data_IF_496108941450
#
_entry.id   IF_496108941450
#
_cell.length_a   1.000
_cell.length_b   1.000
_cell.length_c   1.000
_cell.angle_alpha   90.00
_cell.angle_beta   90.00
_cell.angle_gamma   90.00
#
_symmetry.space_group_name_H-M   'P 1'
#
loop_
_entity.id
_entity.type
_entity.pdbx_description
1 polymer ?
#
# COMPACT_ATOMS: atom_id res chain seq x y z
N UNK A 1 0.50 -13.97 8.80
CA UNK A 1 -0.90 -14.03 9.33
C UNK A 1 -1.20 -14.98 8.25
N UNK A 2 -1.14 -15.37 7.58
CA UNK A 2 -1.59 -16.10 6.16
C UNK A 2 -3.18 -15.96 6.07
N UNK A 3 -3.61 -17.63 5.91
CA UNK A 3 -5.31 -17.46 5.60
C UNK A 3 -6.07 -16.41 7.10
N UNK A 4 -5.61 -16.52 8.20
CA UNK A 4 -6.22 -15.95 9.32
C UNK A 4 -6.35 -17.10 10.17
N UNK A 5 -5.85 -18.06 10.16
CA UNK A 5 -7.00 -19.07 10.96
C UNK A 5 -6.94 -19.29 12.51
N UNK A 6 -5.30 -18.01 13.05
CA UNK A 6 -5.71 -17.92 14.58
C UNK A 6 -6.38 -16.92 14.95
N UNK A 7 -7.57 -15.35 13.97
CA UNK A 7 -8.55 -14.54 14.03
C UNK A 7 -9.53 -15.74 14.13
N UNK A 8 -9.52 -16.06 12.88
CA UNK A 8 -10.75 -17.14 13.11
C UNK A 8 -10.99 -18.04 14.61
N UNK A 9 -10.09 -18.66 14.67
CA UNK A 9 -10.24 -18.81 16.31
C UNK A 9 -10.49 -17.91 17.34
N UNK A 10 -9.23 -17.38 17.14
CA UNK A 10 -9.96 -16.14 18.58
C UNK A 10 -11.59 -15.65 18.80
N UNK A 11 -11.84 -15.32 17.33
CA UNK A 11 -13.34 -14.58 17.53
C UNK A 11 -14.55 -16.01 18.01
N UNK A 12 -14.03 -17.57 17.35
CA UNK A 12 -15.02 -18.09 17.65
C UNK A 12 -14.35 -18.67 19.73
N UNK A 13 -13.77 -18.35 19.87
CA UNK A 13 -13.27 -18.00 21.84
C UNK A 13 -13.58 -16.92 22.48
N UNK A 14 -14.22 -15.87 21.35
CA UNK A 14 -14.40 -14.31 22.20
C UNK A 14 -13.01 -13.86 22.14
N UNK A 15 -11.83 -14.07 21.86
CA UNK A 15 -10.49 -13.13 22.03
C UNK A 15 -10.40 -12.23 20.94
N UNK A 16 -9.86 -10.80 21.49
CA UNK A 16 -9.80 -10.07 20.84
C UNK A 16 -8.39 -10.57 19.74
N UNK A 17 -7.85 -10.02 18.52
CA UNK A 17 -6.88 -10.79 17.90
C UNK A 17 -6.38 -9.10 16.83
N UNK A 18 -4.93 -9.64 16.62
CA UNK A 18 -4.46 -8.41 15.72
C UNK A 18 -3.87 -9.44 14.80
N UNK A 19 -4.01 -9.24 13.45
CA UNK A 19 -3.13 -10.19 12.52
C UNK A 19 -2.08 -9.36 11.33
N UNK A 20 -1.63 -9.24 11.22
CA UNK A 20 -0.31 -9.10 10.55
C UNK A 20 -0.17 -9.99 9.24
N UNK A 21 0.06 -8.85 8.22
CA UNK A 21 0.67 -9.79 6.87
C UNK A 21 1.03 -9.08 5.30
N UNK A 22 2.05 -9.34 4.98
CA UNK A 22 2.76 -8.70 4.05
C UNK A 22 2.23 -8.90 2.51
N UNK A 23 1.22 -10.16 2.46
CA UNK A 23 0.95 -10.32 0.84
C UNK A 23 -0.51 -9.87 1.31
N UNK A 24 -1.16 -8.84 0.51
CA UNK A 24 -1.99 -8.69 -0.37
C UNK A 24 -3.20 -9.75 -0.51
N UNK A 25 -2.63 -11.00 -0.81
CA UNK A 25 -4.15 -11.73 -0.90
C UNK A 25 -4.24 -12.41 0.05
N UNK A 26 -3.38 -12.79 1.38
CA UNK A 26 -3.18 -13.11 2.67
C UNK A 26 -4.66 -12.27 2.92
N UNK A 27 -4.40 -10.74 3.01
CA UNK A 27 -5.10 -10.63 3.86
C UNK A 27 -6.53 -10.23 2.95
N UNK A 28 -6.64 -10.30 1.97
CA UNK A 28 -8.04 -10.63 1.24
C UNK A 28 -9.01 -11.98 1.80
N UNK A 29 -7.62 -12.78 2.01
CA UNK A 29 -7.92 -14.49 2.78
C UNK A 29 -8.98 -14.51 3.51
N UNK A 30 -7.77 -13.73 4.63
CA UNK A 30 -8.19 -13.33 5.83
C UNK A 30 -9.90 -12.95 5.85
N UNK A 31 -9.74 -11.56 5.22
CA UNK A 31 -11.07 -10.57 5.02
C UNK A 31 -12.01 -11.82 4.78
N UNK A 32 -12.01 -12.20 4.16
CA UNK A 32 -13.13 -13.47 3.70
C UNK A 32 -13.54 -14.25 4.58
N UNK A 33 -12.67 -15.15 5.08
CA UNK A 33 -12.56 -15.92 6.38
C UNK A 33 -13.60 -15.26 7.80
N UNK A 34 -12.91 -13.93 7.76
CA UNK A 34 -13.77 -13.43 8.66
C UNK A 34 -15.47 -13.25 8.51
N UNK A 35 -15.43 -12.64 7.17
CA UNK A 35 -16.41 -12.38 6.98
C UNK A 35 -17.57 -13.25 6.95
N UNK A 36 -17.08 -14.61 6.55
CA UNK A 36 -17.92 -16.10 6.36
C UNK A 36 -17.65 -16.69 7.25
N UNK A 37 -17.71 -16.45 8.27
CA UNK A 37 -17.04 -17.33 9.56
C UNK A 37 -17.94 -18.29 9.48
N UNK A 38 -18.34 -19.68 10.11
CA UNK A 38 -18.93 -20.46 10.60
C UNK A 38 -18.27 -20.87 12.32
N UNK A 39 -19.74 -21.43 13.92
CA UNK A 39 -19.36 -21.39 14.65
C UNK A 39 -18.44 -22.53 15.24
N UNK A 40 -18.48 -23.37 13.99
CA UNK A 40 -18.07 -24.90 14.55
C UNK A 40 -16.78 -25.05 13.33
N UNK A 41 -15.94 -26.07 14.03
CA UNK A 41 -14.59 -26.22 13.40
C UNK A 41 -15.03 -26.95 11.95
N UNK A 42 -13.95 -26.12 11.08
CA UNK A 42 -14.27 -26.90 9.79
C UNK A 42 -15.33 -26.17 8.70
N UNK A 43 -15.49 -25.25 8.70
CA UNK A 43 -16.77 -24.06 8.46
C UNK A 43 -18.15 -24.63 8.14
N UNK A 44 -18.45 -25.25 9.52
CA UNK A 44 -19.51 -26.29 9.77
C UNK A 44 -20.24 -24.81 10.84
N UNK A 45 -21.98 -25.91 10.78
CA UNK A 45 -22.94 -25.01 11.96
C UNK A 45 -23.36 -23.59 11.40
N UNK A 46 -23.88 -22.95 12.09
CA UNK A 46 -24.64 -21.25 12.03
C UNK A 46 -23.38 -20.05 11.59
N UNK A 47 -23.69 -19.62 10.55
CA UNK A 47 -23.17 -18.29 10.50
C UNK A 47 -22.60 -17.57 11.98
N UNK A 48 -21.52 -17.09 11.96
CA UNK A 48 -20.72 -16.04 12.63
C UNK A 48 -20.74 -15.25 12.50
N UNK A 49 -21.99 -14.44 13.17
CA UNK A 49 -21.18 -12.44 12.74
C UNK A 49 -19.70 -12.37 13.37
N UNK A 50 -18.52 -11.93 12.75
CA UNK A 50 -17.17 -11.63 13.37
C UNK A 50 -17.84 -9.94 14.17
N UNK A 51 -17.26 -9.94 15.31
CA UNK A 51 -17.07 -8.63 15.75
C UNK A 51 -16.57 -7.40 14.51
N UNK A 52 -17.03 -5.95 14.89
CA UNK A 52 -16.76 -5.41 14.16
C UNK A 52 -15.05 -5.58 13.86
N UNK A 53 -14.28 -4.80 12.28
CA UNK A 53 -12.70 -4.88 12.36
C UNK A 53 -12.71 -4.19 11.51
N UNK A 54 -11.21 -3.31 11.79
CA UNK A 54 -10.71 -2.82 10.30
C UNK A 54 -9.63 -3.21 9.87
N UNK A 55 -9.22 -2.96 9.01
CA UNK A 55 -7.97 -3.30 8.28
C UNK A 55 -6.77 -2.24 7.86
N UNK A 56 -6.00 -1.81 8.22
CA UNK A 56 -5.45 -0.90 8.40
C UNK A 56 -4.06 -1.51 7.49
N UNK A 57 -3.11 -0.16 6.62
CA UNK A 57 -2.12 -0.90 5.41
C UNK A 57 -0.86 0.02 6.67
N UNK A 58 0.45 -0.31 6.96
CA UNK A 58 1.03 0.16 7.28
C UNK A 58 2.07 0.39 6.08
N UNK A 59 2.59 1.34 5.75
CA UNK A 59 3.30 1.87 4.38
C UNK A 59 2.95 2.48 3.18
N UNK A 60 1.66 2.60 2.94
CA UNK A 60 0.78 2.90 2.20
C UNK A 60 0.34 4.28 1.97
N UNK A 61 0.90 5.54 1.55
CA UNK A 61 0.25 6.29 1.70
C UNK A 61 -0.62 7.13 0.40
N UNK A 62 -1.76 7.69 -0.12
CA UNK A 62 -2.22 8.37 -1.11
C UNK A 62 -1.07 9.25 -1.12
N UNK A 63 -0.33 10.00 -1.91
CA UNK A 63 0.30 10.94 -2.51
C UNK A 63 -0.11 12.61 -2.97
N UNK A 64 -1.68 12.11 -3.15
CA UNK A 64 -2.53 13.25 -3.25
C UNK A 64 -2.81 14.01 -2.42
N UNK A 65 -3.22 13.09 -1.36
CA UNK A 65 -3.49 13.57 -0.16
C UNK A 65 -2.87 14.32 0.86
N UNK A 66 -1.41 13.42 0.55
CA UNK A 66 -0.30 14.23 1.82
C UNK A 66 0.18 15.51 0.86
N UNK A 67 0.11 15.42 -0.19
CA UNK A 67 0.74 17.17 -0.91
C UNK A 67 -0.62 18.01 -0.62
N UNK A 68 -1.91 17.52 -0.22
CA UNK A 68 -2.89 18.61 -0.03
C UNK A 68 -3.37 19.22 1.12
N UNK A 69 -2.46 18.14 2.53
CA UNK A 69 -2.63 18.58 3.76
C UNK A 69 -2.38 19.88 4.51
N UNK A 70 -3.14 20.44 4.95
CA UNK A 70 -2.57 21.81 5.48
C UNK A 70 -1.52 21.66 6.93
N UNK A 71 -0.28 22.30 6.71
CA UNK A 71 1.26 22.31 7.64
C UNK A 71 0.64 21.68 9.24
N UNK A 72 -0.74 21.91 9.66
CA UNK A 72 -0.79 21.41 11.07
C UNK A 72 -0.54 19.55 10.70
N UNK A 73 -1.58 19.45 9.67
CA UNK A 73 -1.94 18.11 10.02
C UNK A 73 -0.37 17.37 9.44
N UNK A 74 0.06 17.74 7.98
CA UNK A 74 1.51 17.26 7.55
C UNK A 74 2.59 17.38 8.87
N UNK A 75 2.35 18.39 9.47
CA UNK A 75 3.20 18.25 11.12
C UNK A 75 3.04 17.12 11.93
N UNK A 76 1.74 16.71 12.28
CA UNK A 76 1.24 15.64 13.12
C UNK A 76 1.61 14.27 12.28
N UNK A 77 1.56 14.10 11.10
CA UNK A 77 1.61 13.12 10.32
C UNK A 77 3.33 12.79 10.42
N UNK A 78 3.92 13.62 10.44
CA UNK A 78 5.69 14.01 10.00
C UNK A 78 6.04 13.07 10.95
N UNK A 79 5.30 13.70 12.75
CA UNK A 79 5.84 13.33 13.87
C UNK A 79 5.95 12.06 14.05
N UNK A 80 4.29 11.57 14.02
CA UNK A 80 4.23 10.19 13.93
C UNK A 80 4.70 8.95 12.96
N UNK A 81 4.83 9.72 12.20
CA UNK A 81 5.48 8.49 11.61
C UNK A 81 6.91 8.19 11.47
N UNK A 82 8.00 9.33 12.38
CA UNK A 82 9.32 8.97 12.86
C UNK A 82 8.90 8.32 14.26
N UNK A 83 7.93 8.67 14.69
CA UNK A 83 7.85 8.26 16.59
C UNK A 83 8.46 9.37 17.67
N UNK A 84 8.28 10.39 17.12
CA UNK A 84 8.63 11.52 17.64
C UNK A 84 7.19 12.55 18.51
N UNK A 85 7.91 12.32 19.76
CA UNK A 85 6.70 13.74 20.33
C UNK A 85 6.24 14.62 19.72
N UNK A 86 4.88 15.23 19.96
CA UNK A 86 4.11 15.86 19.65
C UNK A 86 4.16 17.21 20.70
N UNK A 87 5.77 17.98 20.98
CA UNK A 87 5.70 19.03 22.12
C UNK A 87 6.67 20.24 21.54
N UNK A 88 6.13 20.78 20.92
CA UNK A 88 6.29 22.18 20.23
C UNK A 88 7.08 22.65 21.21
N UNK A 89 8.47 24.22 20.81
CA UNK A 89 8.65 24.34 22.24
C UNK A 89 9.88 25.47 21.20
N UNK A 90 10.21 26.40 21.73
CA UNK A 90 10.82 27.61 21.25
C UNK A 90 12.52 27.29 21.52
N UNK A 91 13.59 27.21 20.71
CA UNK A 91 14.91 26.93 21.16
C UNK A 91 16.24 28.56 20.30
N UNK A 92 16.47 29.39 20.99
CA UNK A 92 17.12 30.17 20.54
C UNK A 92 16.26 31.41 19.18
N UNK A 93 15.20 31.37 19.56
CA UNK A 93 13.97 31.95 18.32
C UNK A 93 13.88 30.96 17.25
N UNK A 94 13.67 30.22 17.20
CA UNK A 94 13.32 29.08 16.30
C UNK A 94 12.45 27.81 17.18
N UNK A 95 11.24 27.88 16.44
CA UNK A 95 10.36 27.33 17.13
C UNK A 95 10.44 25.84 16.45
N UNK A 96 10.66 25.01 17.03
CA UNK A 96 10.62 23.18 17.05
C UNK A 96 9.16 22.40 16.97
N UNK A 97 9.43 21.46 16.58
CA UNK A 97 8.02 20.98 16.22
C UNK A 97 7.73 19.68 17.47
N UNK A 98 8.93 19.41 18.20
CA UNK A 98 9.22 17.99 18.90
C UNK A 98 10.27 17.43 19.64
N UNK A 99 9.93 16.24 20.21
CA UNK A 99 11.54 15.35 20.36
C UNK A 99 11.41 13.88 19.68
N UNK A 100 12.69 13.21 19.37
CA UNK A 100 12.75 11.98 19.07
C UNK A 100 13.80 11.62 20.45
N UNK A 101 13.10 11.17 21.36
CA UNK A 101 13.25 10.79 22.34
C UNK A 101 13.59 11.86 23.42
N UNK A 102 15.20 12.88 23.44
CA UNK A 102 15.79 13.82 24.42
C UNK A 102 15.81 14.59 23.53
N UNK A 103 16.04 14.16 21.79
CA UNK A 103 16.52 15.23 20.69
C UNK A 103 15.71 15.93 20.33
N UNK A 104 16.14 16.82 19.92
CA UNK A 104 15.45 18.12 19.04
C UNK A 104 14.80 17.94 17.84
N UNK A 105 13.40 18.30 17.13
CA UNK A 105 13.09 17.80 15.95
C UNK A 105 12.32 19.13 15.52
N UNK A 106 12.91 19.36 14.50
CA UNK A 106 12.46 20.44 13.37
C UNK A 106 11.61 19.28 12.33
N UNK A 107 10.52 20.07 12.16
CA UNK A 107 9.00 19.40 11.10
C UNK A 107 9.75 20.76 9.62
N UNK A 108 10.26 20.29 8.56
CA UNK A 108 10.75 21.37 7.46
C UNK A 108 9.60 21.65 6.77
N UNK A 109 8.96 23.08 6.80
CA UNK A 109 8.39 23.62 6.01
C UNK A 109 8.62 23.81 4.49
N UNK A 110 8.27 23.27 3.97
CA UNK A 110 8.66 22.73 2.68
C UNK A 110 7.60 23.77 1.32
N UNK A 111 6.17 24.14 2.19
CA UNK A 111 5.36 24.84 1.38
C UNK A 111 5.07 26.36 2.10
N UNK A 112 5.11 27.33 1.26
CA UNK A 112 4.68 28.42 1.26
C UNK A 112 3.18 28.42 1.17
N UNK A 113 2.66 29.14 2.64
CA UNK A 113 1.24 29.51 2.59
C UNK A 113 0.57 29.75 1.39
N UNK A 114 0.08 29.36 0.59
CA UNK A 114 -0.52 30.80 -1.15
C UNK A 114 0.12 30.61 -1.78
N UNK A 115 1.37 29.87 -2.40
CA UNK A 115 2.81 30.33 -3.32
C UNK A 115 2.91 29.15 -3.53
N UNK A 116 2.57 28.89 -5.32
CA UNK A 116 3.43 27.40 -5.95
C UNK A 116 5.05 27.16 -5.49
N UNK A 117 5.61 28.14 -4.73
CA UNK A 117 6.89 27.66 -4.63
C UNK A 117 7.25 26.68 -3.94
N UNK A 118 7.82 25.47 -3.81
CA UNK A 118 8.57 24.62 -2.48
C UNK A 118 10.11 25.41 -2.52
N UNK A 119 10.26 25.14 -0.71
CA UNK A 119 11.28 25.21 -0.07
C UNK A 119 11.92 24.29 -0.49
N UNK A 120 13.38 24.08 -0.53
CA UNK A 120 14.08 23.35 -0.59
C UNK A 120 15.63 23.42 0.44
N UNK A 121 15.90 22.16 0.84
CA UNK A 121 16.54 22.31 2.22
C UNK A 121 18.13 21.59 1.90
N UNK A 122 18.93 22.56 1.62
CA UNK A 122 20.43 23.04 0.86
C UNK A 122 21.60 22.95 2.27
N UNK A 123 22.88 22.49 2.31
CA UNK A 123 24.02 22.27 3.36
C UNK A 123 23.26 23.82 3.87
N UNK A 124 23.51 25.13 3.27
CA UNK A 124 23.30 26.36 4.00
C UNK A 124 22.23 26.82 4.60
N UNK A 125 21.05 25.76 4.71
CA UNK A 125 19.97 25.78 5.89
C UNK A 125 20.60 25.29 7.09
N UNK A 126 21.72 24.22 6.82
CA UNK A 126 21.74 23.35 8.21
C UNK A 126 22.89 24.56 9.40
N UNK A 127 24.10 24.58 8.15
CA UNK A 127 24.45 25.94 8.31
C UNK A 127 23.84 26.97 8.96
N UNK A 128 22.83 27.76 8.70
CA UNK A 128 22.15 28.95 9.26
C UNK A 128 21.62 28.40 10.26
N UNK A 129 20.71 26.83 10.61
CA UNK A 129 20.39 26.59 11.65
C UNK A 129 21.58 25.86 13.20
N UNK A 130 22.50 25.70 12.71
CA UNK A 130 24.05 25.70 13.25
C UNK A 130 24.31 26.86 14.25
N UNK A 131 24.21 28.04 13.26
CA UNK A 131 24.66 29.52 13.72
C UNK A 131 23.73 29.70 14.93
N UNK A 132 22.74 29.40 14.29
CA UNK A 132 21.57 29.91 15.89
C UNK A 132 21.29 29.19 16.94
N UNK A 133 21.85 27.45 16.97
CA UNK A 133 21.16 26.93 17.98
C UNK A 133 22.57 26.41 18.66
N UNK A 134 23.60 26.23 17.64
CA UNK A 134 24.93 25.51 18.16
C UNK A 134 25.17 24.62 19.16
N UNK A 135 25.91 25.24 20.31
CA UNK A 135 26.04 24.17 21.31
C UNK A 135 24.88 24.16 22.51
N UNK A 136 23.50 25.10 21.74
CA UNK A 136 22.15 24.73 22.97
C UNK A 136 21.32 23.39 22.81
N UNK A 137 21.61 22.76 21.79
CA UNK A 137 21.11 21.45 21.82
C UNK A 137 22.15 20.45 21.68
N UNK A 138 21.22 19.20 21.69
CA UNK A 138 23.12 18.14 22.22
C UNK A 138 23.46 17.80 21.25
N UNK A 139 23.74 16.39 21.22
CA UNK A 139 24.91 15.57 20.25
C UNK A 139 24.29 15.73 19.01
N UNK A 140 22.85 15.65 19.17
CA UNK A 140 21.79 15.39 17.73
C UNK A 140 20.79 16.14 17.68
N UNK A 141 20.46 16.62 16.48
CA UNK A 141 19.35 17.03 15.88
C UNK A 141 18.54 16.58 14.88
N UNK A 142 17.16 16.72 14.74
CA UNK A 142 16.43 15.96 13.77
C UNK A 142 15.81 17.00 13.31
N UNK A 143 15.92 16.87 11.50
CA UNK A 143 15.13 17.26 10.76
C UNK A 143 14.18 16.30 10.20
N UNK A 144 12.98 16.68 10.35
CA UNK A 144 11.88 15.60 9.13
C UNK A 144 11.56 16.42 8.51
N UNK A 145 11.77 16.16 6.98
CA UNK A 145 11.48 16.84 5.35
C UNK A 145 10.93 16.04 4.65
N UNK A 146 10.44 16.37 3.51
CA UNK A 146 10.57 15.58 2.37
C UNK A 146 11.72 15.44 1.83
N UNK A 147 11.82 14.09 1.06
CA UNK A 147 13.01 13.44 0.33
C UNK A 147 13.34 14.58 -0.49
N UNK A 148 12.30 14.99 -1.83
CA UNK A 148 12.33 16.02 -2.67
C UNK A 148 12.48 17.20 -2.29
N UNK A 149 12.57 17.83 -1.13
CA UNK A 149 13.09 18.91 -0.94
C UNK A 149 14.57 18.99 0.05
N UNK A 150 14.93 17.90 -0.12
CA UNK A 150 16.55 17.85 0.41
C UNK A 150 17.44 17.82 -0.72
N UNK A 151 18.71 18.93 -0.90
CA UNK A 151 19.47 18.87 -2.08
C UNK A 151 20.52 18.03 -1.78
N UNK A 152 20.74 17.47 -0.44
CA UNK A 152 22.29 16.77 0.11
C UNK A 152 21.75 15.35 0.17
N UNK A 153 22.95 14.00 -0.33
CA UNK A 153 22.49 13.05 0.17
C UNK A 153 22.99 12.35 1.40
N UNK A 154 23.71 13.08 2.19
CA UNK A 154 24.36 12.67 3.68
C UNK A 154 23.02 12.64 4.65
N UNK A 155 22.58 11.53 5.09
CA UNK A 155 21.61 11.52 6.35
C UNK A 155 22.11 12.15 7.49
N UNK A 156 23.47 12.42 7.53
CA UNK A 156 23.47 13.51 8.27
C UNK A 156 24.51 14.77 8.10
N UNK A 157 24.49 15.94 8.69
CA UNK A 157 25.42 16.96 8.29
C UNK A 157 25.89 16.83 9.83
N UNK A 158 27.22 17.15 9.81
CA UNK A 158 28.18 17.40 11.18
C UNK A 158 28.73 18.56 11.29
N UNK A 159 28.51 19.45 12.41
CA UNK A 159 29.08 20.59 12.69
C UNK A 159 29.46 20.79 14.41
N UNK A 160 30.50 20.89 14.31
CA UNK A 160 31.10 21.08 15.59
C UNK A 160 30.67 20.03 16.44
N UNK A 161 31.07 18.86 16.03
CA UNK A 161 30.44 17.22 16.69
C UNK A 161 29.23 17.48 17.01
N UNK A 162 27.88 18.11 16.65
CA UNK A 162 26.67 17.54 16.62
C UNK A 162 26.33 16.89 15.33
N UNK A 163 25.29 16.16 15.25
CA UNK A 163 25.12 15.92 13.91
C UNK A 163 23.24 16.03 13.64
N UNK A 164 23.23 16.83 13.01
CA UNK A 164 22.04 16.87 12.30
C UNK A 164 21.45 16.19 11.15
N UNK A 165 20.93 14.88 11.85
CA UNK A 165 19.97 13.65 11.47
C UNK A 165 19.20 14.30 10.30
N UNK A 166 18.58 13.94 9.45
CA UNK A 166 17.63 14.11 7.96
C UNK A 166 16.92 12.86 8.22
N UNK A 167 15.64 13.11 9.01
CA UNK A 167 14.48 12.12 8.68
C UNK A 167 13.90 12.63 6.84
N UNK A 168 13.88 11.46 6.33
CA UNK A 168 13.15 12.02 4.78
C UNK A 168 11.94 11.02 4.74
N UNK A 169 10.91 11.82 4.41
CA UNK A 169 9.41 11.31 4.13
C UNK A 169 9.87 11.21 2.58
N UNK A 170 9.41 9.91 2.28
CA UNK A 170 9.50 9.37 1.10
C UNK A 170 8.76 10.15 0.05
N UNK A 171 8.52 10.74 -1.28
CA UNK A 171 7.66 11.74 -2.11
C UNK A 171 8.49 10.94 -3.41
N UNK A 172 7.61 9.29 -3.43
CA UNK A 172 7.76 8.86 -5.02
C UNK A 172 9.30 8.70 -5.80
N UNK A 173 9.95 9.30 -5.70
CA UNK A 173 11.33 9.40 -6.38
C UNK A 173 12.61 9.13 -5.03
N UNK A 174 12.92 8.09 -4.86
CA UNK A 174 13.70 7.55 -4.05
C UNK A 174 14.60 6.14 -4.68
N UNK A 175 14.81 6.54 -6.30
CA UNK A 175 16.10 5.98 -7.17
C UNK A 175 17.31 6.59 -6.83
N UNK A 176 17.38 7.72 -6.40
CA UNK A 176 18.28 8.45 -6.06
C UNK A 176 19.60 8.55 -4.89
N UNK A 177 19.69 7.62 -3.85
CA UNK A 177 19.72 7.94 -2.12
C UNK A 177 19.73 6.92 -1.15
N UNK A 178 19.74 5.59 -1.83
CA UNK A 178 20.31 4.35 -1.27
C UNK A 178 20.85 3.11 -1.82
N UNK A 179 22.16 2.36 -1.41
CA UNK A 179 22.77 1.36 -2.14
C UNK A 179 22.52 0.53 -1.10
N UNK A 180 21.67 -0.13 -0.95
CA UNK A 180 21.01 -1.42 -0.81
C UNK A 180 20.05 -1.88 -1.47
N UNK A 181 20.07 -3.25 -1.96
CA UNK A 181 19.38 -3.58 -3.10
C UNK A 181 18.27 -3.90 -2.15
N UNK A 182 16.91 -3.44 -2.50
CA UNK A 182 15.32 -3.35 -2.51
C UNK A 182 14.88 -4.80 -3.20
N UNK A 183 14.42 -5.58 -2.63
CA UNK A 183 13.93 -6.54 -3.35
C UNK A 183 11.93 -6.15 -3.27
N UNK A 184 11.38 -6.05 -4.59
CA UNK A 184 9.77 -6.04 -4.14
C UNK A 184 9.15 -6.76 -3.91
N UNK A 185 7.54 -6.46 -3.31
CA UNK A 185 7.42 -7.56 -2.52
C UNK A 185 6.50 -8.42 -3.56
N UNK A 186 6.98 -9.66 -4.07
CA UNK A 186 6.09 -10.61 -4.79
C UNK A 186 5.03 -10.79 -4.87
N UNK A 187 3.70 -10.70 -4.96
CA UNK A 187 2.82 -11.86 -5.25
C UNK A 187 2.78 -13.10 -6.01
N UNK A 188 2.09 -13.73 -5.61
CA UNK A 188 1.72 -15.29 -5.82
C UNK A 188 1.26 -15.31 -7.51
N UNK A 189 1.94 -15.98 -8.23
CA UNK A 189 1.62 -15.94 -9.67
C UNK A 189 0.94 -17.41 -10.15
N UNK A 190 0.59 -17.92 -8.85
CA UNK A 190 0.09 -19.53 -8.97
C UNK A 190 -0.57 -19.48 -7.75
N UNK A 191 -1.31 -20.51 -7.40
CA UNK A 191 -1.66 -21.88 -6.39
C UNK A 191 -0.85 -22.44 -5.80
N UNK A 192 0.72 -22.22 -6.31
CA UNK A 192 1.28 -23.33 -5.49
C UNK A 192 1.50 -23.51 -4.39
N UNK A 193 1.65 -23.78 -3.11
CA UNK A 193 1.91 -23.54 -1.88
C UNK A 193 3.59 -23.13 -1.64
N UNK A 194 4.86 -23.17 -2.42
CA UNK A 194 5.59 -23.46 -2.98
C UNK A 194 5.74 -21.44 -3.07
N UNK A 195 4.97 -20.92 -3.69
CA UNK A 195 4.67 -19.54 -4.39
C UNK A 195 4.29 -18.72 -2.96
N UNK A 196 2.97 -19.39 -2.40
CA UNK A 196 1.83 -18.97 -1.93
C UNK A 196 2.83 -18.35 -0.25
N UNK A 197 3.86 -19.09 -0.19
CA UNK A 197 4.62 -18.79 1.28
C UNK A 197 6.25 -18.57 1.14
N UNK A 198 6.53 -17.50 -0.02
CA UNK A 198 8.03 -17.13 -0.11
C UNK A 198 7.89 -15.93 0.87
N UNK A 199 8.59 -16.30 1.83
CA UNK A 199 8.79 -15.10 3.18
C UNK A 199 9.89 -14.30 2.66
N UNK A 200 9.44 -13.26 2.21
CA UNK A 200 10.39 -12.23 1.72
C UNK A 200 10.92 -11.30 2.86
N UNK A 201 12.07 -11.14 3.08
CA UNK A 201 12.56 -9.79 4.41
C UNK A 201 12.54 -8.83 3.99
N UNK A 202 12.09 -7.31 3.67
CA UNK A 202 12.52 -6.47 3.54
C UNK A 202 12.30 -5.10 4.22
N UNK A 203 13.00 -3.63 4.09
CA UNK A 203 12.67 -2.91 4.35
C UNK A 203 12.52 -1.32 4.39
N UNK A 204 11.36 -0.74 3.91
CA UNK A 204 10.38 -0.34 2.93
C UNK A 204 9.36 0.25 3.05
N UNK A 205 9.21 1.49 2.94
CA UNK A 205 7.29 1.88 2.44
C UNK A 205 7.20 2.43 1.24
N UNK A 206 6.21 1.66 0.43
CA UNK A 206 6.03 2.20 -1.07
C UNK A 206 4.58 2.71 -1.40
N UNK A 207 4.56 3.72 -2.71
CA UNK A 207 3.27 4.18 -2.61
C UNK A 207 2.47 3.02 -4.08
N UNK A 208 1.08 3.19 -3.53
CA UNK A 208 0.43 2.16 -4.73
C UNK A 208 0.73 3.05 -5.52
N UNK A 209 0.62 2.13 -6.83
CA UNK A 209 0.27 2.83 -7.89
C UNK A 209 -0.12 2.01 -9.01
N UNK A 210 -1.50 2.27 -8.63
CA UNK A 210 -2.71 1.83 -9.56
C UNK A 210 -2.94 1.19 -10.98
N UNK A 211 -2.69 -0.06 -11.64
CA UNK A 211 -2.24 -0.78 -12.56
C UNK A 211 -3.26 0.07 -13.73
N UNK A 212 -2.83 0.48 -15.27
CA UNK A 212 -3.77 1.10 -15.75
C UNK A 212 -4.38 -0.75 -16.87
N UNK A 213 -5.74 -1.15 -16.41
CA UNK A 213 -6.27 -1.75 -17.51
C UNK A 213 -7.24 -1.98 -18.21
N UNK A 214 -7.25 -2.20 -19.28
CA UNK A 214 -8.35 -2.41 -20.57
C UNK A 214 -9.24 -3.99 -20.58
N UNK A 215 -10.41 -3.77 -20.28
CA UNK A 215 -11.24 -4.85 -20.57
C UNK A 215 -12.30 -5.03 -21.25
N UNK A 216 -12.47 -6.11 -22.30
CA UNK A 216 -13.84 -6.88 -23.05
C UNK A 216 -14.54 -7.19 -21.71
N UNK A 217 -16.03 -6.84 -21.83
CA UNK A 217 -16.88 -7.47 -20.77
C UNK A 217 -18.01 -8.14 -21.91
N UNK A 218 -18.35 -9.41 -21.47
CA UNK A 218 -19.34 -10.01 -22.69
C UNK A 218 -19.54 -11.62 -21.64
N UNK A 219 -21.29 -11.62 -22.55
CA UNK A 219 -21.75 -13.26 -22.35
C UNK A 219 -21.37 -14.35 -22.73
N UNK A 220 -21.11 -15.31 -22.92
CA UNK A 220 -20.95 -16.07 -23.97
C UNK A 220 -21.70 -17.19 -23.17
N UNK A 221 -22.48 -18.41 -24.13
CA UNK A 221 -22.89 -19.71 -24.15
C UNK A 221 -21.24 -20.78 -24.43
N UNK A 222 -20.66 -21.09 -24.02
CA UNK A 222 -19.89 -22.54 -24.74
C UNK A 222 -20.33 -23.47 -25.40
N UNK A 223 -20.25 -23.92 -26.39
CA UNK A 223 -20.78 -25.39 -27.05
C UNK A 223 -20.65 -26.26 -26.13
N UNK A 224 -19.64 -26.37 -24.84
CA UNK A 224 -19.26 -27.58 -24.25
C UNK A 224 -20.15 -27.73 -23.07
N UNK A 225 -20.91 -26.35 -22.78
CA UNK A 225 -21.84 -26.28 -21.62
C UNK A 225 -22.89 -25.75 -21.56
N UNK A 226 -24.42 -25.96 -20.42
CA UNK A 226 -25.27 -26.05 -20.66
C UNK A 226 -25.89 -24.49 -20.21
N UNK A 227 -24.63 -24.05 -19.58
CA UNK A 227 -24.87 -22.36 -18.61
C UNK A 227 -24.03 -21.48 -19.16
N UNK A 228 -24.57 -20.43 -19.85
CA UNK A 228 -24.11 -19.22 -19.61
C UNK A 228 -22.92 -18.64 -19.15
N UNK A 229 -21.75 -18.21 -19.61
CA UNK A 229 -20.52 -17.73 -18.47
C UNK A 229 -20.57 -15.90 -19.15
N UNK A 230 -20.26 -15.58 -17.79
CA UNK A 230 -20.02 -13.92 -17.77
C UNK A 230 -18.24 -14.21 -18.07
N UNK A 231 -17.58 -13.33 -19.22
CA UNK A 231 -16.32 -13.31 -19.31
C UNK A 231 -15.75 -11.72 -19.17
N UNK A 232 -14.21 -11.85 -18.29
CA UNK A 232 -13.96 -10.78 -18.68
C UNK A 232 -12.50 -10.81 -19.18
N UNK A 233 -12.30 -10.33 -20.26
CA UNK A 233 -11.25 -10.66 -21.11
C UNK A 233 -10.41 -9.20 -20.58
N UNK A 234 -9.24 -9.51 -20.15
CA UNK A 234 -8.11 -8.22 -19.87
C UNK A 234 -6.97 -8.09 -21.61
N UNK A 235 -7.73 -6.94 -22.31
CA UNK A 235 -7.05 -6.28 -23.29
C UNK A 235 -5.89 -6.22 -23.29
N UNK A 236 -5.36 -5.40 -22.58
CA UNK A 236 -4.23 -4.34 -21.92
C UNK A 236 -4.08 -4.67 -20.58
N UNK A 237 -3.20 -4.65 -20.23
CA UNK A 237 -2.62 -4.46 -18.56
C UNK A 237 -1.20 -3.84 -18.79
N UNK A 238 -1.01 -3.10 -17.88
CA UNK A 238 0.37 -2.13 -17.00
C UNK A 238 0.14 -2.06 -16.01
N UNK A 239 1.51 -2.84 -14.74
CA UNK A 239 1.96 -2.05 -14.28
C UNK A 239 2.20 -0.80 -13.85
N UNK A 240 2.27 0.14 -12.99
CA UNK A 240 2.66 1.62 -13.33
C UNK A 240 3.79 1.58 -11.83
N UNK A 241 4.05 0.37 -11.54
CA UNK A 241 4.97 0.72 -10.50
C UNK A 241 6.75 1.33 -10.80
N UNK A 242 7.18 1.79 -10.03
CA UNK A 242 8.69 2.75 -9.80
C UNK A 242 9.51 1.66 -9.41
N UNK A 243 10.66 1.64 -10.16
CA UNK A 243 11.58 1.01 -9.52
C UNK A 243 13.44 1.66 -10.20
N UNK A 244 14.14 1.27 -9.26
CA UNK A 244 15.59 2.01 -9.33
C UNK A 244 16.24 1.85 -10.17
N UNK A 245 15.74 0.40 -10.96
CA UNK A 245 16.15 -0.52 -12.08
C UNK A 245 15.50 0.22 -13.13
N UNK A 246 15.43 0.37 -14.71
CA UNK A 246 14.37 0.54 -15.39
C UNK A 246 13.72 -0.70 -15.93
N UNK A 247 12.61 -0.89 -15.31
CA UNK A 247 11.78 -2.59 -15.10
C UNK A 247 11.47 -2.19 -17.13
N UNK A 248 12.02 -3.28 -18.01
CA UNK A 248 11.45 -3.15 -18.98
C UNK A 248 10.28 -3.47 -19.75
N UNK A 249 9.80 -2.53 -20.71
CA UNK A 249 8.45 -2.40 -20.91
C UNK A 249 7.54 -3.57 -21.04
N UNK A 250 8.76 -4.42 -21.98
CA UNK A 250 7.72 -5.70 -21.57
C UNK A 250 7.84 -6.88 -20.67
N UNK A 251 8.40 -6.13 -19.25
CA UNK A 251 7.72 -6.78 -17.76
C UNK A 251 6.56 -5.90 -17.49
N UNK A 252 6.70 -4.90 -17.65
CA UNK A 252 5.49 -3.98 -16.79
C UNK A 252 4.18 -4.41 -17.59
N UNK A 253 3.95 -5.02 -18.78
CA UNK A 253 2.93 -6.16 -19.46
C UNK A 253 1.89 -7.04 -18.54
N UNK A 254 1.79 -8.39 -19.23
CA UNK A 254 0.88 -9.07 -18.41
C UNK A 254 1.86 -10.32 -17.83
N UNK A 255 3.28 -9.71 -17.84
CA UNK A 255 4.22 -10.33 -16.89
C UNK A 255 4.13 -10.02 -15.44
N UNK A 256 3.61 -8.98 -15.37
CA UNK A 256 3.69 -7.85 -14.29
C UNK A 256 2.07 -8.30 -13.51
N UNK A 257 1.31 -8.97 -14.61
CA UNK A 257 -0.02 -9.18 -13.96
C UNK A 257 0.16 -10.55 -12.76
N UNK A 258 -0.18 -10.65 -11.67
CA UNK A 258 -0.48 -11.28 -10.45
C UNK A 258 -1.44 -11.98 -10.34
N UNK A 259 -2.69 -11.28 -10.60
CA UNK A 259 -3.95 -11.68 -10.16
C UNK A 259 -5.15 -11.26 -10.51
N UNK A 260 -6.21 -11.83 -10.72
CA UNK A 260 -7.69 -11.07 -10.75
C UNK A 260 -8.58 -11.50 -9.61
N UNK A 261 -9.39 -10.78 -8.40
CA UNK A 261 -10.03 -11.26 -7.70
C UNK A 261 -11.62 -10.71 -8.22
N UNK A 262 -12.76 -11.27 -7.46
CA UNK A 262 -13.83 -11.12 -7.67
C UNK A 262 -14.61 -11.54 -6.69
N UNK A 263 -15.81 -10.67 -6.69
CA UNK A 263 -16.70 -10.62 -5.53
C UNK A 263 -17.83 -10.42 -6.26
N UNK A 264 -19.18 -11.41 -6.08
CA UNK A 264 -20.00 -12.08 -7.07
C UNK A 264 -21.24 -10.62 -6.65
N UNK A 265 -21.51 -10.46 -5.58
CA UNK A 265 -22.03 -9.00 -5.05
C UNK A 265 -22.12 -8.53 -4.38
N UNK A 266 -21.09 -7.57 -4.59
CA UNK A 266 -20.33 -6.29 -4.33
C UNK A 266 -21.83 -5.47 -3.57
N UNK A 267 -21.74 -5.57 -2.29
CA UNK A 267 -22.92 -4.77 -1.84
C UNK A 267 -23.00 -3.40 -1.14
N UNK A 268 -21.38 -2.41 -2.28
CA UNK A 268 -20.76 -1.17 -2.27
C UNK A 268 -20.10 -0.69 -0.56
N UNK A 269 -19.48 -1.64 -0.18
CA UNK A 269 -19.29 -1.59 1.71
C UNK A 269 -17.43 -1.97 1.30
N UNK A 270 -17.46 -3.17 1.33
CA UNK A 270 -16.32 -3.90 1.62
C UNK A 270 -16.64 -4.79 0.25
N UNK A 271 -15.01 -5.45 0.19
CA UNK A 271 -14.63 -6.53 -0.87
C UNK A 271 -14.97 -7.91 -0.05
N UNK A 272 -15.77 -8.55 -0.19
CA UNK A 272 -15.56 -9.91 0.07
C UNK A 272 -15.51 -11.20 -1.22
N UNK A 273 -14.37 -11.41 -1.18
CA UNK A 273 -13.71 -12.33 -2.31
C UNK A 273 -14.25 -13.67 -2.84
N UNK A 274 -15.19 -13.48 -3.89
CA UNK A 274 -15.70 -15.13 -4.05
C UNK A 274 -14.63 -15.82 -4.45
N UNK A 275 -14.20 -15.47 -5.85
CA UNK A 275 -13.14 -16.27 -6.56
C UNK A 275 -12.06 -15.63 -6.78
N UNK A 276 -10.99 -15.88 -7.71
CA UNK A 276 -9.27 -15.31 -8.04
C UNK A 276 -8.88 -16.66 -9.16
N UNK A 277 -8.86 -15.26 -10.03
CA UNK A 277 -7.72 -15.77 -11.43
C UNK A 277 -6.46 -15.58 -10.98
N UNK A 278 -5.31 -16.77 -10.98
CA UNK A 278 -3.95 -16.18 -10.94
C UNK A 278 -3.35 -15.86 -12.34
N UNK A 279 -2.62 -15.09 -12.76
CA UNK A 279 -2.06 -15.09 -13.85
C UNK A 279 -1.89 -16.23 -14.83
N UNK A 280 -0.90 -17.23 -13.69
CA UNK A 280 -0.97 -18.72 -14.99
C UNK A 280 -2.15 -19.30 -15.24
N UNK A 281 -3.25 -19.18 -14.74
CA UNK A 281 -4.58 -19.92 -15.03
C UNK A 281 -5.54 -18.94 -16.10
N UNK A 282 -5.34 -17.39 -16.27
CA UNK A 282 -5.47 -16.17 -17.02
C UNK A 282 -4.53 -16.84 -18.32
N UNK A 283 -3.50 -17.34 -18.76
CA UNK A 283 -2.97 -17.38 -19.42
C UNK A 283 -2.86 -18.66 -20.35
N UNK A 284 -3.43 -19.41 -19.66
CA UNK A 284 -4.02 -20.65 -20.50
C UNK A 284 -5.35 -20.18 -20.69
N UNK A 285 -6.21 -19.41 -20.24
CA UNK A 285 -8.00 -18.62 -20.76
C UNK A 285 -7.49 -17.80 -21.67
N UNK A 286 -6.48 -17.69 -22.07
CA UNK A 286 -6.11 -16.29 -23.23
C UNK A 286 -6.72 -14.65 -22.15
N UNK A 287 -6.38 -15.06 -21.28
CA UNK A 287 -6.11 -13.72 -19.89
C UNK A 287 -7.79 -13.38 -20.00
N UNK A 288 -8.72 -14.93 -19.70
CA UNK A 288 -10.61 -14.31 -19.57
C UNK A 288 -10.61 -15.12 -18.09
N UNK A 289 -11.00 -13.80 -17.30
CA UNK A 289 -11.86 -14.50 -15.66
C UNK A 289 -13.32 -14.93 -16.44
N UNK A 290 -13.53 -16.30 -16.49
CA UNK A 290 -14.76 -16.82 -17.03
C UNK A 290 -15.34 -17.25 -15.80
N UNK A 291 -16.79 -16.70 -15.32
CA UNK A 291 -17.68 -17.72 -14.68
C UNK A 291 -19.34 -17.61 -14.38
N UNK A 292 -19.95 -18.55 -14.27
CA UNK A 292 -21.29 -18.81 -14.79
C UNK A 292 -22.16 -17.64 -14.23
N UNK A 293 -23.47 -17.04 -15.35
CA UNK A 293 -23.61 -15.83 -15.31
C UNK A 293 -24.46 -15.41 -14.11
N UNK A 294 -25.01 -16.64 -13.36
CA UNK A 294 -25.63 -17.01 -12.05
C UNK A 294 -25.00 -16.68 -10.61
N UNK A 295 -23.85 -16.83 -10.87
CA UNK A 295 -23.25 -16.30 -9.31
C UNK A 295 -23.41 -14.57 -9.47
N UNK A 296 -23.02 -14.15 -10.74
CA UNK A 296 -23.60 -12.64 -10.76
C UNK A 296 -24.66 -12.05 -10.12
N UNK A 297 -24.52 -11.28 -8.95
CA UNK A 297 -25.88 -10.34 -8.54
C UNK A 297 -25.66 -9.33 -8.89
N UNK A 298 -26.56 -8.01 -8.43
CA UNK A 298 -26.21 -6.54 -8.83
C UNK A 298 -25.39 -6.24 -9.41
N UNK A 299 -24.29 -6.24 -8.50
CA UNK A 299 -22.93 -5.16 -8.45
C UNK A 299 -22.09 -6.52 -8.53
N UNK A 300 -20.14 -6.34 -9.35
CA UNK A 300 -19.41 -7.44 -9.51
C UNK A 300 -18.52 -6.47 -8.86
N UNK A 301 -17.68 -6.46 -8.36
CA UNK A 301 -16.13 -5.96 -7.86
C UNK A 301 -15.42 -6.90 -8.73
N UNK A 302 -14.40 -6.21 -9.79
CA UNK A 302 -13.04 -6.90 -9.92
C UNK A 302 -11.95 -6.03 -9.24
N UNK A 303 -11.04 -6.88 -9.00
CA UNK A 303 -9.90 -6.44 -8.25
C UNK A 303 -8.62 -6.76 -9.14
N UNK A 304 -7.78 -6.03 -9.93
CA UNK A 304 -6.31 -6.75 -11.02
C UNK A 304 -5.69 -6.22 -10.00
N UNK A 305 -4.78 -7.19 -9.95
CA UNK A 305 -3.43 -6.74 -9.05
C UNK A 305 -2.11 -7.13 -9.85
N UNK A 306 -1.16 -6.26 -9.88
CA UNK A 306 0.01 -6.61 -10.37
C UNK A 306 0.73 -7.39 -9.11
N UNK A 307 1.97 -7.83 -9.29
CA UNK A 307 2.74 -8.63 -8.95
C UNK A 307 3.72 -7.71 -7.82
N UNK A 308 3.30 -6.67 -7.34
CA UNK A 308 4.13 -5.71 -6.52
C UNK A 308 2.89 -5.40 -5.62
N UNK A 309 1.87 -5.91 -5.55
CA UNK A 309 0.77 -5.61 -4.77
C UNK A 309 -0.28 -4.48 -5.18
N UNK A 310 -0.03 -3.33 -6.43
CA UNK A 310 -1.05 -2.32 -6.80
C UNK A 310 -2.52 -3.01 -7.30
N UNK A 311 -3.28 -1.97 -7.38
CA UNK A 311 -4.56 -2.87 -7.18
C UNK A 311 -5.55 -1.56 -8.20
N UNK A 312 -5.97 -2.39 -9.18
CA UNK A 312 -7.28 -1.37 -9.74
C UNK A 312 -8.35 -2.12 -9.56
N UNK A 313 -9.34 -1.62 -8.88
CA UNK A 313 -10.45 -2.22 -8.51
C UNK A 313 -11.79 -1.26 -9.47
N UNK A 314 -12.58 -2.11 -9.95
CA UNK A 314 -13.66 -1.83 -11.09
C UNK A 314 -15.13 -2.18 -10.12
N UNK A 315 -16.53 -1.43 -9.99
CA UNK A 315 -16.98 -2.14 -10.42
C UNK A 315 -18.65 -2.32 -11.49
N UNK A 316 -18.79 -3.25 -11.87
CA UNK A 316 -19.53 -4.13 -12.51
C UNK A 316 -21.08 -4.67 -12.48
N UNK A 317 -22.07 -4.22 -13.42
CA UNK A 317 -23.20 -4.94 -13.92
C UNK A 317 -23.73 -5.58 -14.61
N UNK A 318 -24.57 -6.48 -14.53
CA UNK A 318 -24.53 -6.97 -15.60
C UNK A 318 -25.09 -6.25 -17.35
N UNK A 319 -25.39 -4.97 -17.21
CA UNK A 319 -25.19 -4.52 -18.43
C UNK A 319 -24.05 -3.56 -18.92
N UNK A 320 -23.10 -4.32 -18.34
CA UNK A 320 -21.67 -3.79 -18.59
C UNK A 320 -21.03 -4.98 -19.53
N UNK A 321 -21.55 -6.00 -19.48
CA UNK A 321 -21.36 -7.35 -20.46
C UNK A 321 -22.48 -7.55 -21.43
N UNK A 322 -21.80 -7.17 -22.58
CA UNK A 322 -22.49 -7.60 -23.71
C UNK A 322 -22.50 -8.57 -23.81
N UNK A 323 -23.50 -9.17 -24.63
CA UNK A 323 -23.96 -10.33 -24.97
C UNK A 323 -23.40 -10.54 -26.65
#
# INVERSE_FOLDING_TARGET
AGSGTTAAVAEKINRRWIMIDSSKFSIYTMIKRMLNLKRDIGNKGRSLTPKPFAVYNAGLYDMKILKELPFKEYRKFALELFQCKDEPHTLAGIDLDGYFGQDHVLVFKWKKNGDKSEYVMDRGFVDNLHSILGKRIGKRFFIIAPAASVLFLEDYIEKDGIKYYVLRIPYSIIDELHKKNFKLLEQPLSADISEVNKVMEQVGFDFIYSPDVECDYYIEKPKDKLYEEAAIKIKRFRSNIISKKPIPEEELGFKALSMVMIDYDFNGEYFDMDDKWFVQDLEKNNYEARFPIDKMKDKVMIVYMDMYGNEKKEVKTKKDFKI
#
